data_IF_285195004131
#
_entry.id   IF_285195004131
#
_cell.length_a   1.000
_cell.length_b   1.000
_cell.length_c   1.000
_cell.angle_alpha   90.00
_cell.angle_beta   90.00
_cell.angle_gamma   90.00
#
_symmetry.space_group_name_H-M   'P 1'
#
loop_
_entity.id
_entity.type
_entity.pdbx_description
1 polymer ?
#
# COMPACT_ATOMS: atom_id res chain seq x y z
N UNK A 1 -7.45 1.91 58.09
CA UNK A 1 -8.75 2.30 57.64
C UNK A 1 -9.37 3.22 56.69
N UNK A 2 -8.65 3.51 55.85
CA UNK A 2 -9.11 4.78 54.64
C UNK A 2 -8.54 3.92 53.19
N UNK A 3 -9.47 3.73 52.28
CA UNK A 3 -8.95 2.95 51.25
C UNK A 3 -8.57 4.31 50.19
N UNK A 4 -7.74 4.47 49.70
CA UNK A 4 -7.64 5.27 48.77
C UNK A 4 -8.02 4.78 47.58
N UNK A 5 -8.61 5.10 46.36
CA UNK A 5 -9.03 5.18 45.10
C UNK A 5 -7.92 5.37 44.36
N UNK A 6 -7.42 4.58 44.02
CA UNK A 6 -6.40 4.81 42.65
C UNK A 6 -7.10 4.76 41.63
N UNK A 7 -8.06 5.59 41.51
CA UNK A 7 -8.83 5.80 40.03
C UNK A 7 -7.68 6.17 38.75
N UNK A 8 -7.03 5.00 38.09
CA UNK A 8 -5.96 5.48 36.41
C UNK A 8 -6.68 6.51 35.84
N UNK A 9 -6.66 7.59 35.82
CA UNK A 9 -6.80 8.98 34.63
C UNK A 9 -6.29 8.26 33.03
N UNK A 10 -7.34 7.76 32.58
CA UNK A 10 -6.39 8.24 31.49
C UNK A 10 -6.29 9.18 30.56
N UNK A 11 -4.83 9.16 30.35
CA UNK A 11 -4.37 10.43 29.64
C UNK A 11 -4.64 11.42 29.22
N UNK A 12 -4.58 12.83 29.70
CA UNK A 12 -4.27 14.14 29.21
C UNK A 12 -3.93 14.06 27.96
N UNK A 13 -4.99 13.96 26.15
CA UNK A 13 -4.64 13.91 25.16
C UNK A 13 -4.63 15.51 24.90
N UNK A 14 -2.91 16.40 25.20
CA UNK A 14 -3.02 17.30 24.69
C UNK A 14 -3.97 17.98 23.33
N UNK A 15 -4.36 19.23 22.87
CA UNK A 15 -5.03 19.67 22.04
C UNK A 15 -4.65 19.54 20.59
N UNK A 16 -4.88 18.73 19.74
CA UNK A 16 -4.32 18.72 18.42
C UNK A 16 -4.28 19.64 17.64
N UNK A 17 -4.68 20.91 18.20
CA UNK A 17 -4.04 22.13 17.03
C UNK A 17 -2.49 22.09 17.64
N UNK A 18 -1.92 22.30 18.83
CA UNK A 18 -0.35 21.97 18.97
C UNK A 18 0.39 20.92 17.90
N UNK A 19 -0.07 19.88 17.02
CA UNK A 19 0.18 19.52 16.31
C UNK A 19 0.69 19.40 14.99
N UNK A 20 1.25 19.32 14.42
CA UNK A 20 2.05 19.74 13.11
C UNK A 20 0.51 18.97 12.38
N UNK A 21 0.06 19.89 10.81
CA UNK A 21 -1.02 19.82 9.86
C UNK A 21 -0.52 18.31 9.48
N UNK A 22 0.57 17.70 9.26
CA UNK A 22 0.83 16.43 8.79
C UNK A 22 0.59 15.66 10.18
N UNK A 23 0.55 15.82 11.26
CA UNK A 23 0.50 14.83 12.19
C UNK A 23 -1.05 14.49 12.23
N UNK A 24 -1.48 14.87 12.02
CA UNK A 24 -2.95 15.51 12.36
C UNK A 24 -3.59 14.55 11.73
N UNK A 25 -3.24 13.93 10.20
CA UNK A 25 -3.31 12.98 9.53
C UNK A 25 -3.03 11.74 9.61
N UNK A 26 -1.84 11.27 10.77
CA UNK A 26 -1.24 10.06 11.18
C UNK A 26 -2.01 9.65 12.35
N UNK A 27 -1.44 8.62 12.53
CA UNK A 27 -2.08 8.29 13.77
C UNK A 27 -3.66 8.38 14.66
N UNK A 28 -4.49 7.63 13.88
CA UNK A 28 -5.83 8.13 13.84
C UNK A 28 -7.38 7.01 13.34
N UNK A 29 -8.24 7.02 14.10
CA UNK A 29 -8.94 6.49 13.49
C UNK A 29 -10.19 7.07 13.58
N UNK A 30 -11.18 6.72 12.41
CA UNK A 30 -12.30 7.42 11.75
C UNK A 30 -13.41 6.49 11.08
N UNK A 31 -14.46 7.35 10.80
CA UNK A 31 -15.43 7.16 9.55
C UNK A 31 -15.04 7.98 8.75
N UNK A 32 -15.13 7.70 7.32
CA UNK A 32 -14.76 8.18 5.85
C UNK A 32 -16.21 8.33 5.43
N UNK A 33 -16.42 9.19 4.70
CA UNK A 33 -17.50 8.89 3.38
C UNK A 33 -16.92 9.25 2.21
N UNK A 34 -16.57 8.05 1.70
CA UNK A 34 -15.59 8.75 -0.15
C UNK A 34 -16.31 8.53 -1.47
N UNK A 35 -16.75 10.29 -1.73
CA UNK A 35 -17.13 10.60 -2.51
C UNK A 35 -16.45 10.70 -4.44
N UNK A 36 -17.28 10.65 -5.02
CA UNK A 36 -16.48 10.43 -6.75
C UNK A 36 -17.28 11.49 -7.35
N UNK A 37 -16.38 12.80 -7.37
CA UNK A 37 -16.92 14.15 -7.57
C UNK A 37 -16.80 14.00 -9.46
N UNK A 38 -17.34 13.57 -10.07
CA UNK A 38 -18.15 13.98 -11.55
C UNK A 38 -18.38 15.18 -12.11
N UNK A 39 -18.09 14.94 -13.05
CA UNK A 39 -18.05 16.80 -13.88
C UNK A 39 -20.04 16.58 -13.91
N UNK A 40 -20.60 17.72 -13.71
CA UNK A 40 -21.72 18.20 -13.72
C UNK A 40 -22.64 17.51 -14.89
N UNK A 41 -22.51 16.42 -15.07
CA UNK A 41 -23.84 16.01 -15.98
C UNK A 41 -24.20 14.77 -15.57
N UNK A 42 -23.64 14.15 -14.27
CA UNK A 42 -24.33 12.49 -13.66
C UNK A 42 -24.72 12.83 -12.74
N UNK A 43 -25.76 12.62 -12.29
CA UNK A 43 -26.26 12.93 -10.50
C UNK A 43 -26.39 11.23 -10.21
N UNK A 44 -25.26 10.84 -9.96
CA UNK A 44 -25.38 9.35 -9.20
C UNK A 44 -23.93 9.79 -8.03
N UNK A 45 -24.45 10.67 -6.90
CA UNK A 45 -23.45 10.88 -5.87
C UNK A 45 -23.56 9.26 -5.25
N UNK A 46 -22.69 8.93 -5.36
CA UNK A 46 -22.27 7.68 -4.49
C UNK A 46 -21.20 8.04 -3.85
N UNK A 47 -22.19 7.60 -2.45
CA UNK A 47 -21.39 7.59 -0.77
C UNK A 47 -21.40 6.76 -0.17
N UNK A 48 -19.57 6.42 -0.92
CA UNK A 48 -19.52 4.81 0.04
C UNK A 48 -18.31 5.04 1.59
N UNK A 49 -19.04 4.82 2.67
CA UNK A 49 -18.79 4.71 4.15
C UNK A 49 -17.66 3.80 4.45
N UNK A 50 -16.34 4.12 4.87
CA UNK A 50 -15.34 3.55 4.66
C UNK A 50 -14.62 3.32 6.79
N UNK A 51 -14.07 2.82 6.99
CA UNK A 51 -13.55 2.85 8.55
C UNK A 51 -11.96 2.94 7.68
N UNK A 52 -11.33 4.24 8.41
CA UNK A 52 -9.98 3.72 8.49
C UNK A 52 -9.49 3.98 9.74
N UNK A 53 -8.14 3.00 9.73
CA UNK A 53 -6.78 3.73 10.59
C UNK A 53 -5.47 4.15 9.79
N UNK A 54 -4.84 4.89 10.16
CA UNK A 54 -3.72 5.37 9.78
C UNK A 54 -2.38 5.03 10.85
N UNK A 55 -1.26 4.77 10.66
CA UNK A 55 0.32 5.02 11.01
C UNK A 55 0.68 5.96 10.18
N UNK A 56 1.93 6.31 10.74
CA UNK A 56 2.80 7.04 10.14
C UNK A 56 3.84 6.31 8.29
N UNK A 57 3.41 4.59 8.72
CA UNK A 57 4.02 4.53 7.38
C UNK A 57 2.69 3.44 6.46
N UNK A 58 1.51 3.45 7.22
CA UNK A 58 0.62 2.64 6.94
C UNK A 58 -0.87 3.01 7.12
N UNK A 59 -1.53 2.56 6.37
CA UNK A 59 -3.63 2.73 6.25
C UNK A 59 -3.86 1.63 6.28
N UNK A 60 -4.94 1.33 6.85
CA UNK A 60 -5.94 0.36 6.64
C UNK A 60 -7.80 0.81 6.42
N UNK A 61 -7.74 0.55 5.43
CA UNK A 61 -9.31 0.86 5.06
C UNK A 61 -10.17 -0.44 5.47
N UNK A 62 -11.36 -0.06 5.66
CA UNK A 62 -12.32 -1.20 6.14
C UNK A 62 -13.90 -0.91 5.20
N UNK A 63 -14.19 -1.56 4.72
CA UNK A 63 -15.52 -1.71 3.76
C UNK A 63 -16.28 -2.75 4.47
N UNK A 64 -17.65 -2.15 4.51
CA UNK A 64 -18.36 -3.47 5.05
C UNK A 64 -19.65 -3.64 4.44
N UNK A 65 -19.15 -4.62 3.47
CA UNK A 65 -20.39 -5.35 2.10
C UNK A 65 -21.64 -5.08 3.03
N UNK A 66 -22.59 -4.66 2.34
CA UNK A 66 -24.38 -4.70 2.67
C UNK A 66 -24.92 -5.69 2.13
N UNK A 67 -24.56 -6.20 1.38
CA UNK A 67 -25.18 -7.63 0.61
C UNK A 67 -25.12 -8.98 1.75
N UNK A 68 -23.98 -9.05 1.82
CA UNK A 68 -23.22 -10.34 2.49
C UNK A 68 -22.97 -9.96 3.83
N UNK A 69 -22.45 -9.13 4.70
CA UNK A 69 -21.98 -8.46 5.78
C UNK A 69 -20.70 -9.13 6.07
N UNK A 70 -20.00 -9.09 4.83
CA UNK A 70 -18.58 -9.22 4.69
C UNK A 70 -17.93 -8.12 4.88
N UNK A 71 -16.69 -7.96 5.48
CA UNK A 71 -15.76 -6.67 5.82
C UNK A 71 -14.58 -6.81 4.50
N UNK A 72 -13.86 -6.04 3.71
CA UNK A 72 -13.09 -5.91 2.96
C UNK A 72 -12.37 -4.96 3.52
N UNK A 73 -10.55 -5.36 3.65
CA UNK A 73 -9.71 -5.20 4.04
C UNK A 73 -9.08 -4.28 2.87
N UNK A 74 -8.37 -3.35 3.22
CA UNK A 74 -6.90 -3.23 1.78
C UNK A 74 -6.23 -2.63 3.31
N UNK A 75 -4.99 -3.14 3.35
CA UNK A 75 -3.78 -2.74 3.95
C UNK A 75 -2.86 -2.59 3.28
N UNK A 76 -1.96 -0.53 2.89
CA UNK A 76 -1.24 0.21 2.51
C UNK A 76 -0.65 0.02 3.24
N UNK A 77 0.87 -0.43 3.55
CA UNK A 77 2.02 -0.76 4.36
C UNK A 77 3.13 0.12 3.02
N UNK A 78 3.90 1.00 3.21
CA UNK A 78 4.67 1.85 2.08
C UNK A 78 4.49 1.90 1.31
N UNK A 79 3.53 1.83 0.15
CA UNK A 79 2.96 1.39 -1.10
C UNK A 79 2.78 0.12 -1.36
N UNK A 80 2.86 -1.26 -0.40
CA UNK A 80 2.40 -2.44 -0.56
C UNK A 80 1.35 -2.82 -0.22
N UNK A 81 0.73 -2.85 -1.11
CA UNK A 81 -1.21 -3.19 -0.98
C UNK A 81 -1.31 -4.88 -0.43
N UNK A 82 -1.93 -5.02 0.81
CA UNK A 82 -2.80 -6.55 1.23
C UNK A 82 -3.76 -6.03 0.80
N UNK A 83 -4.57 -6.77 0.39
CA UNK A 83 -5.97 -6.68 0.39
C UNK A 83 -6.56 -8.31 1.24
N UNK A 84 -7.38 -8.23 1.68
CA UNK A 84 -8.71 -9.99 2.12
C UNK A 84 -10.30 -9.25 2.45
N UNK A 85 -10.54 -9.95 1.99
CA UNK A 85 -12.53 -10.23 2.87
C UNK A 85 -12.42 -11.44 4.05
N UNK A 86 -12.83 -10.70 4.88
CA UNK A 86 -13.52 -11.20 5.99
C UNK A 86 -14.95 -11.46 5.87
N UNK A 87 -15.52 -12.62 5.97
CA UNK A 87 -16.62 -13.41 5.90
C UNK A 87 -17.84 -13.18 6.93
N UNK A 88 -18.79 -13.30 6.94
CA UNK A 88 -19.48 -12.89 7.91
C UNK A 88 -19.50 -13.98 9.13
N UNK A 89 -18.86 -14.90 8.85
CA UNK A 89 -18.84 -16.38 9.74
C UNK A 89 -17.51 -15.90 10.21
N UNK A 90 -16.60 -14.71 10.20
CA UNK A 90 -15.25 -14.47 10.95
C UNK A 90 -13.99 -15.11 9.68
N UNK A 91 -13.93 -15.89 8.54
CA UNK A 91 -12.78 -16.25 7.90
C UNK A 91 -12.28 -15.15 7.38
N UNK A 92 -11.09 -15.13 7.07
CA UNK A 92 -10.12 -14.52 6.19
C UNK A 92 -9.77 -15.06 4.86
N UNK A 93 -10.02 -14.53 3.86
CA UNK A 93 -9.51 -14.76 2.69
C UNK A 93 -8.74 -14.09 1.94
N UNK A 94 -7.43 -14.18 0.78
CA UNK A 94 -7.04 -13.38 0.03
C UNK A 94 -8.18 -12.76 -0.88
N UNK A 95 -8.24 -11.42 -0.96
CA UNK A 95 -9.25 -10.76 -1.94
C UNK A 95 -8.56 -11.72 -3.42
N UNK A 96 -7.94 -11.66 -4.11
CA UNK A 96 -7.80 -12.03 -5.13
C UNK A 96 -8.32 -13.66 -5.56
N UNK A 97 -8.20 -14.12 -4.24
CA UNK A 97 -8.30 -16.07 -4.75
C UNK A 97 -10.48 -16.10 -4.55
N UNK A 98 -11.20 -14.84 -3.56
CA UNK A 98 -12.16 -14.91 -3.29
C UNK A 98 -12.84 -14.10 -4.52
N UNK A 99 -11.81 -13.28 -5.60
CA UNK A 99 -12.72 -12.98 -6.60
C UNK A 99 -12.63 -13.60 -7.83
N UNK A 100 -11.55 -14.32 -7.51
CA UNK A 100 -11.14 -15.72 -8.85
C UNK A 100 -12.18 -16.85 -8.92
N UNK A 101 -12.45 -17.26 -7.59
CA UNK A 101 -13.58 -18.60 -7.52
C UNK A 101 -14.18 -18.65 -8.28
N UNK A 102 -14.80 -18.71 -9.44
CA UNK A 102 -16.01 -19.59 -10.53
C UNK A 102 -16.52 -20.58 -9.14
N UNK A 103 -17.58 -19.93 -8.79
CA UNK A 103 -18.58 -21.19 -8.04
C UNK A 103 -19.75 -21.87 -9.36
N UNK A 104 -18.75 -22.60 -9.69
CA UNK A 104 -18.89 -23.68 -11.02
C UNK A 104 -19.88 -24.85 -10.31
N UNK A 105 -20.26 -24.65 -9.25
CA UNK A 105 -21.48 -26.20 -8.37
C UNK A 105 -22.94 -25.91 -8.33
N UNK A 106 -23.39 -26.63 -9.01
CA UNK A 106 -25.10 -26.24 -9.40
C UNK A 106 -25.99 -26.75 -8.36
N UNK A 107 -25.70 -26.40 -7.20
CA UNK A 107 -26.67 -26.73 -5.94
C UNK A 107 -26.70 -25.45 -4.94
N UNK A 108 -26.68 -24.06 -4.87
CA UNK A 108 -27.01 -22.79 -4.19
C UNK A 108 -26.94 -21.83 -5.55
N UNK A 109 -28.11 -22.08 -6.12
CA UNK A 109 -27.87 -20.68 -6.82
C UNK A 109 -28.55 -19.44 -6.21
N UNK A 110 -29.15 -19.45 -5.49
CA UNK A 110 -29.46 -18.10 -4.89
C UNK A 110 -28.11 -17.28 -3.72
N UNK A 111 -27.22 -18.29 -3.10
CA UNK A 111 -25.86 -17.74 -2.59
C UNK A 111 -25.02 -17.48 -3.05
N UNK A 112 -24.97 -18.47 -4.39
CA UNK A 112 -24.24 -17.94 -5.53
C UNK A 112 -24.68 -16.44 -6.02
N UNK A 113 -25.63 -16.32 -6.43
CA UNK A 113 -25.91 -14.99 -7.04
C UNK A 113 -25.58 -13.43 -6.11
N UNK A 114 -25.72 -13.73 -4.67
CA UNK A 114 -25.48 -12.82 -3.30
C UNK A 114 -24.29 -12.46 -3.63
N UNK A 115 -23.19 -13.82 -3.49
CA UNK A 115 -21.73 -13.54 -3.67
C UNK A 115 -21.35 -12.89 -5.16
N UNK A 116 -21.75 -13.34 -6.30
CA UNK A 116 -21.47 -13.17 -7.30
C UNK A 116 -22.04 -11.32 -7.37
N UNK A 117 -22.84 -11.10 -7.10
CA UNK A 117 -23.56 -9.61 -6.75
C UNK A 117 -22.68 -9.19 -5.72
N UNK A 118 -22.66 -9.58 -4.86
CA UNK A 118 -20.94 -8.69 -3.93
C UNK A 118 -19.82 -8.58 -4.87
N UNK A 119 -19.58 -9.25 -5.67
CA UNK A 119 -18.28 -8.99 -6.10
C UNK A 119 -18.20 -8.09 -6.98
N UNK A 120 -19.59 -7.46 -7.38
CA UNK A 120 -19.39 -6.86 -8.63
C UNK A 120 -19.46 -5.31 -7.92
N UNK A 121 -20.09 -5.45 -6.62
CA UNK A 121 -19.99 -4.26 -5.43
C UNK A 121 -18.50 -4.15 -5.01
N UNK A 122 -17.85 -5.13 -4.50
CA UNK A 122 -16.24 -5.27 -4.55
C UNK A 122 -15.53 -4.57 -5.38
N UNK A 123 -15.52 -4.59 -6.44
CA UNK A 123 -14.80 -4.57 -8.28
C UNK A 123 -15.30 -2.86 -8.00
N UNK A 124 -15.99 -2.86 -8.56
CA UNK A 124 -16.56 -1.30 -8.36
C UNK A 124 -16.01 -0.15 -7.52
N UNK A 125 -15.55 -0.95 -6.23
CA UNK A 125 -15.57 -0.23 -4.81
C UNK A 125 -13.46 -0.35 -5.11
N UNK A 126 -13.00 -1.04 -5.40
CA UNK A 126 -11.65 -1.55 -6.17
C UNK A 126 -11.50 -0.79 -6.89
N UNK A 127 -12.10 -0.04 -7.92
CA UNK A 127 -11.73 0.78 -8.99
C UNK A 127 -11.80 1.97 -8.26
N UNK A 128 -12.34 2.62 -7.34
CA UNK A 128 -12.55 3.81 -6.94
C UNK A 128 -11.09 3.55 -5.81
N UNK A 129 -11.03 2.79 -5.36
CA UNK A 129 -10.12 2.95 -4.35
C UNK A 129 -8.28 2.80 -5.03
N UNK A 130 -8.30 2.68 -6.13
CA UNK A 130 -7.06 2.76 -7.19
C UNK A 130 -6.20 4.03 -7.22
N UNK A 131 -7.58 4.83 -7.21
CA UNK A 131 -7.01 6.82 -7.48
C UNK A 131 -6.27 6.59 -5.86
N UNK A 132 -7.13 6.07 -4.56
CA UNK A 132 -6.34 6.74 -3.77
C UNK A 132 -5.45 6.45 -3.39
N UNK A 133 -4.51 7.16 -2.80
CA UNK A 133 -3.35 7.39 -1.71
C UNK A 133 -3.67 8.04 -0.96
N UNK A 134 -3.61 7.31 -0.15
CA UNK A 134 -3.75 8.26 1.53
C UNK A 134 -2.10 9.16 2.00
N UNK A 135 -1.45 8.22 2.20
CA UNK A 135 -0.05 9.07 2.37
C UNK A 135 0.36 9.48 1.27
N UNK A 136 0.49 9.56 -0.05
CA UNK A 136 0.75 10.71 -0.48
C UNK A 136 -0.18 12.38 -0.35
N UNK A 137 -1.23 12.16 -0.01
CA UNK A 137 -2.20 12.77 0.72
C UNK A 137 -1.26 13.60 2.09
N UNK A 138 -1.22 12.54 2.95
CA UNK A 138 -0.88 12.80 4.27
C UNK A 138 0.95 14.15 4.04
N UNK A 139 1.44 13.02 2.95
CA UNK A 139 2.73 13.96 2.85
C UNK A 139 2.81 15.10 2.02
N UNK A 140 1.87 15.36 1.09
CA UNK A 140 1.75 16.41 0.52
C UNK A 140 1.61 17.54 1.25
N UNK A 141 0.60 17.30 2.18
CA UNK A 141 0.66 18.56 3.68
C UNK A 141 1.33 19.13 3.98
N UNK A 142 2.92 18.47 4.21
CA UNK A 142 4.14 18.91 5.04
C UNK A 142 4.66 20.01 4.32
N UNK A 143 4.37 20.12 3.05
CA UNK A 143 4.80 21.83 2.02
C UNK A 143 4.18 22.89 2.27
N UNK A 144 3.09 22.82 2.93
CA UNK A 144 1.78 23.96 3.09
C UNK A 144 2.45 24.96 3.93
N UNK A 145 2.07 26.01 3.86
CA UNK A 145 2.80 26.97 4.48
C UNK A 145 2.00 28.04 5.34
N UNK A 146 0.57 28.34 4.65
CA UNK A 146 -0.59 28.72 5.32
C UNK A 146 -2.00 28.42 4.92
N UNK A 147 -2.37 28.44 5.43
CA UNK A 147 -4.34 27.74 5.70
C UNK A 147 -4.60 29.22 5.24
N UNK A 148 -5.79 29.44 4.55
CA UNK A 148 -6.96 30.24 4.31
C UNK A 148 -8.12 29.68 5.30
N UNK A 149 -8.18 31.02 6.18
CA UNK A 149 -9.59 30.70 7.09
C UNK A 149 -11.05 31.33 6.03
N UNK A 150 -12.20 30.16 6.43
CA UNK A 150 -13.27 30.52 5.47
C UNK A 150 -14.56 29.83 6.98
N UNK A 151 -14.93 31.21 7.21
CA UNK A 151 -15.77 31.02 8.69
C UNK A 151 -15.24 30.13 9.91
N UNK A 152 -15.49 28.44 9.81
CA UNK A 152 -14.98 27.83 11.03
C UNK A 152 -14.34 27.12 10.70
N UNK A 153 -13.92 27.05 9.45
CA UNK A 153 -12.99 26.14 8.59
C UNK A 153 -11.63 26.69 8.19
N UNK A 154 -10.50 25.87 8.18
CA UNK A 154 -9.16 26.24 8.09
C UNK A 154 -8.44 25.34 6.39
N UNK A 155 -8.87 25.52 5.53
CA UNK A 155 -8.57 25.52 4.10
C UNK A 155 -7.07 25.21 4.12
N UNK A 156 -6.19 24.21 2.99
CA UNK A 156 -5.42 24.23 2.97
C UNK A 156 -4.89 23.65 1.10
N UNK A 157 -4.13 24.10 0.79
CA UNK A 157 -3.91 23.53 -0.78
C UNK A 157 -2.59 23.19 -0.79
N UNK A 158 -2.32 22.23 -1.21
CA UNK A 158 -1.52 20.92 -1.60
C UNK A 158 -0.98 20.11 -2.97
N UNK A 159 0.18 20.28 -3.16
CA UNK A 159 0.47 19.07 -4.43
C UNK A 159 0.99 18.14 -3.92
N UNK A 160 0.60 16.82 -3.88
CA UNK A 160 1.44 15.21 -3.94
C UNK A 160 2.61 15.27 -4.94
N UNK A 161 2.64 14.29 -4.79
CA UNK A 161 3.67 13.76 -5.89
C UNK A 161 2.45 13.47 -7.00
N UNK A 162 1.67 12.70 -6.88
CA UNK A 162 0.65 12.17 -8.21
C UNK A 162 -0.51 13.57 -8.14
N UNK A 163 -0.87 13.64 -7.13
CA UNK A 163 -1.95 14.65 -7.36
C UNK A 163 -2.24 16.21 -6.14
N UNK A 164 -3.02 17.44 -6.71
CA UNK A 164 -3.55 18.32 -6.16
C UNK A 164 -4.22 17.87 -5.30
N UNK A 165 -4.45 18.67 -3.74
CA UNK A 165 -5.03 18.20 -3.17
C UNK A 165 -5.69 19.19 -2.09
N UNK A 166 -7.04 19.12 -1.63
CA UNK A 166 -7.63 20.51 -0.80
C UNK A 166 -7.91 19.56 0.72
N UNK A 167 -7.53 20.26 1.71
CA UNK A 167 -7.61 19.57 3.02
C UNK A 167 -8.29 21.36 3.65
N UNK A 168 -9.43 20.25 4.62
CA UNK A 168 -10.41 21.25 5.17
C UNK A 168 -10.69 21.06 6.40
N UNK A 169 -10.20 21.68 7.68
CA UNK A 169 -9.87 21.32 8.95
C UNK A 169 -11.32 22.43 9.84
N UNK A 170 -11.09 21.68 11.01
CA UNK A 170 -12.26 22.67 11.95
C UNK A 170 -11.02 23.64 12.26
N UNK A 171 -11.29 24.91 12.53
CA UNK A 171 -10.67 25.51 12.94
C UNK A 171 -10.52 26.13 14.44
N UNK A 172 -11.04 25.58 14.59
CA UNK A 172 -11.03 25.62 16.71
C UNK A 172 -10.70 24.22 16.95
N UNK A 173 -11.35 23.34 16.46
CA UNK A 173 -10.98 22.50 17.07
C UNK A 173 -9.68 21.30 16.66
N UNK A 174 -9.39 21.87 15.71
CA UNK A 174 -7.97 21.38 14.75
C UNK A 174 -8.45 19.68 14.05
N UNK A 175 -9.44 19.31 14.15
CA UNK A 175 -9.69 18.24 13.54
C UNK A 175 -9.51 17.81 11.64
N UNK A 176 -9.68 17.37 11.01
CA UNK A 176 -9.31 16.58 9.90
C UNK A 176 -11.01 16.68 9.16
N UNK A 177 -11.48 17.49 8.43
CA UNK A 177 -12.71 17.58 8.03
C UNK A 177 -13.23 16.61 6.92
N UNK A 178 -12.05 17.35 5.48
CA UNK A 178 -12.34 16.62 4.32
C UNK A 178 -10.91 16.77 3.75
N UNK A 179 -10.40 15.79 2.63
CA UNK A 179 -9.34 16.08 1.74
C UNK A 179 -9.90 15.74 0.55
N UNK A 180 -9.90 16.90 -0.37
CA UNK A 180 -10.10 16.86 -1.79
C UNK A 180 -9.29 16.33 -2.93
N UNK A 181 -9.12 15.61 -3.76
CA UNK A 181 -8.27 15.69 -4.29
C UNK A 181 -8.73 15.83 -6.06
N UNK A 182 -8.11 16.63 -6.26
CA UNK A 182 -8.47 17.87 -7.83
C UNK A 182 -8.30 17.54 -8.88
N UNK A 183 -9.25 16.89 -9.67
CA UNK A 183 -9.64 16.19 -10.93
C UNK A 183 -8.20 17.24 -11.87
N UNK A 184 -7.29 15.72 -11.77
CA UNK A 184 -6.11 15.98 -13.35
C UNK A 184 -6.28 15.76 -14.58
N UNK A 185 -5.73 16.35 -15.24
CA UNK A 185 -5.94 15.62 -16.74
C UNK A 185 -4.95 14.66 -17.27
N UNK A 186 -4.78 13.66 -17.36
CA UNK A 186 -3.94 12.96 -17.45
C UNK A 186 -3.51 13.11 -19.19
N UNK A 187 -1.59 13.26 -19.21
CA UNK A 187 -1.28 13.45 -20.54
C UNK A 187 -2.24 13.19 -21.82
N UNK A 188 -3.41 11.69 -22.26
CA UNK A 188 -3.83 11.25 -22.84
C UNK A 188 -5.00 11.80 -22.88
N UNK A 189 -5.14 13.00 -22.32
CA UNK A 189 -6.17 13.96 -22.28
C UNK A 189 -7.56 13.58 -21.77
N UNK A 190 -7.59 12.15 -20.89
CA UNK A 190 -8.70 11.42 -20.33
C UNK A 190 -8.66 12.14 -18.40
N UNK A 191 -9.75 12.47 -18.59
CA UNK A 191 -10.05 13.11 -16.73
C UNK A 191 -10.17 12.05 -15.65
N UNK A 192 -9.98 12.38 -15.14
CA UNK A 192 -9.52 11.56 -13.87
C UNK A 192 -10.80 12.19 -12.88
N UNK A 193 -11.41 12.06 -12.31
CA UNK A 193 -12.21 12.29 -11.60
C UNK A 193 -12.12 12.95 -10.54
N UNK A 194 -12.23 13.78 -9.86
CA UNK A 194 -12.25 14.31 -8.46
C UNK A 194 -12.86 13.48 -7.18
N UNK A 195 -12.05 12.86 -6.33
CA UNK A 195 -12.44 12.16 -4.94
C UNK A 195 -12.16 13.17 -4.02
N UNK A 196 -13.38 13.12 -3.08
CA UNK A 196 -13.87 13.76 -1.82
C UNK A 196 -13.50 12.68 -0.67
N UNK A 197 -13.13 12.97 0.47
CA UNK A 197 -13.10 11.86 1.64
C UNK A 197 -13.65 12.87 2.24
N UNK A 198 -14.98 12.94 2.92
CA UNK A 198 -15.07 13.48 4.21
C UNK A 198 -15.15 12.61 5.62
N UNK A 199 -15.08 13.26 6.58
CA UNK A 199 -14.07 12.59 7.61
C UNK A 199 -15.45 12.94 9.02
N UNK A 200 -16.22 11.59 8.92
CA UNK A 200 -17.26 11.96 9.94
C UNK A 200 -16.71 11.71 11.59
N UNK A 201 -16.09 10.87 11.68
CA UNK A 201 -15.26 10.51 13.00
C UNK A 201 -14.14 11.10 13.12
N UNK A 202 -13.57 10.81 14.47
CA UNK A 202 -11.65 11.44 14.31
C UNK A 202 -11.07 10.95 15.49
N UNK A 203 -10.86 10.20 15.85
CA UNK A 203 -9.98 9.49 17.13
C UNK A 203 -8.62 9.33 16.63
N UNK A 204 -7.96 10.13 17.49
CA UNK A 204 -6.34 9.82 17.78
C UNK A 204 -5.86 8.32 18.31
N UNK A 205 -4.89 7.98 17.97
CA UNK A 205 -4.73 6.73 18.64
C UNK A 205 -3.19 6.43 18.72
N UNK A 206 -2.62 5.78 19.72
CA UNK A 206 -0.72 5.65 19.86
C UNK A 206 -0.71 4.85 18.54
N UNK A 207 0.74 4.58 18.16
CA UNK A 207 1.56 3.95 16.79
C UNK A 207 1.08 2.15 17.39
N UNK A 208 -0.21 2.33 17.13
CA UNK A 208 -0.74 0.50 17.34
C UNK A 208 -0.39 -0.07 16.00
N UNK A 209 0.29 -0.83 15.50
CA UNK A 209 0.66 -1.64 14.30
C UNK A 209 -1.14 -2.19 13.57
N UNK A 210 -0.40 -1.88 12.31
CA UNK A 210 -1.58 -2.91 11.25
C UNK A 210 -1.50 -3.76 11.02
N UNK A 211 -1.70 -4.78 11.03
CA UNK A 211 -1.40 -5.45 10.77
C UNK A 211 -2.36 -6.82 9.93
N UNK A 212 -2.41 -7.57 8.66
CA UNK A 212 -2.79 -8.16 8.15
C UNK A 212 -3.16 -9.70 9.16
N UNK A 213 -4.21 -10.28 8.84
CA UNK A 213 -4.51 -11.66 9.40
C UNK A 213 -3.19 -13.01 8.70
N UNK A 214 -3.00 -13.70 9.69
CA UNK A 214 -2.11 -14.71 9.71
C UNK A 214 -2.33 -15.23 7.83
N UNK A 215 -1.88 -15.78 7.19
CA UNK A 215 -1.54 -15.88 5.93
C UNK A 215 -2.20 -15.58 5.10
N UNK A 216 -3.03 -14.21 5.17
CA UNK A 216 -3.07 -13.18 4.08
C UNK A 216 -1.43 -12.76 3.61
N UNK A 217 -1.18 -12.76 2.09
CA UNK A 217 -0.05 -11.97 1.56
C UNK A 217 -0.49 -10.77 1.08
N UNK A 218 0.47 -9.78 1.43
CA UNK A 218 0.73 -8.85 0.43
C UNK A 218 0.80 -9.16 -1.26
N UNK A 219 0.60 -8.19 -2.60
CA UNK A 219 0.80 -8.32 -3.64
C UNK A 219 2.16 -8.13 -3.84
N UNK A 220 2.90 -7.82 -2.98
CA UNK A 220 4.26 -8.08 -3.35
C UNK A 220 5.02 -9.99 -3.20
N UNK A 221 3.90 -9.89 -2.32
CA UNK A 221 4.38 -11.19 -1.45
C UNK A 221 3.80 -12.40 -2.63
N UNK A 222 2.75 -11.99 -2.82
CA UNK A 222 1.95 -13.03 -4.20
C UNK A 222 3.33 -13.21 -5.50
N UNK A 223 3.13 -11.63 -5.61
CA UNK A 223 3.87 -11.87 -7.08
C UNK A 223 5.13 -12.42 -6.97
N UNK A 224 6.38 -12.45 -5.79
CA UNK A 224 7.92 -12.95 -5.47
C UNK A 224 7.52 -14.25 -5.45
N UNK A 225 6.30 -14.71 -4.94
CA UNK A 225 6.46 -16.18 -4.75
C UNK A 225 5.75 -17.23 -6.21
N UNK A 226 5.15 -16.07 -6.61
CA UNK A 226 5.01 -16.67 -8.55
C UNK A 226 6.02 -16.36 -9.15
N UNK A 227 6.89 -16.11 -9.16
CA UNK A 227 7.99 -15.67 -9.84
C UNK A 227 9.19 -16.93 -9.25
N UNK A 228 9.51 -16.84 -7.84
CA UNK A 228 9.89 -17.87 -7.15
C UNK A 228 9.82 -19.61 -7.78
N UNK A 229 8.01 -19.45 -7.97
CA UNK A 229 7.62 -21.04 -9.03
C UNK A 229 8.25 -20.96 -10.04
N UNK A 230 8.50 -20.18 -11.03
CA UNK A 230 8.76 -19.88 -12.55
C UNK A 230 10.03 -20.22 -12.03
N UNK A 231 11.00 -19.53 -12.00
CA UNK A 231 12.61 -19.76 -11.71
C UNK A 231 13.21 -21.21 -11.10
N UNK A 232 12.06 -21.85 -10.72
CA UNK A 232 12.40 -23.18 -10.23
C UNK A 232 11.68 -23.96 -11.84
N UNK A 233 11.42 -23.50 -12.77
CA UNK A 233 11.17 -24.31 -13.91
C UNK A 233 12.82 -23.65 -15.11
N UNK A 234 13.44 -22.75 -14.77
CA UNK A 234 14.63 -22.21 -15.44
C UNK A 234 15.54 -23.26 -15.68
N UNK A 235 16.48 -23.59 -16.09
CA UNK A 235 17.70 -24.67 -16.46
C UNK A 235 18.66 -24.35 -15.41
N UNK A 236 19.04 -25.49 -15.07
CA UNK A 236 20.01 -25.56 -13.62
C UNK A 236 21.17 -24.51 -13.84
N UNK A 237 21.22 -24.28 -15.12
CA UNK A 237 22.88 -23.46 -15.29
C UNK A 237 22.10 -21.90 -15.12
N UNK A 238 20.75 -21.50 -15.96
CA UNK A 238 20.35 -19.93 -15.09
C UNK A 238 20.41 -19.75 -13.91
N UNK A 239 19.33 -21.20 -12.69
CA UNK A 239 19.54 -21.06 -11.54
C UNK A 239 20.90 -20.57 -10.63
N UNK A 240 22.03 -21.41 -11.35
CA UNK A 240 23.29 -21.43 -10.63
C UNK A 240 23.89 -20.24 -10.99
N UNK A 241 23.94 -19.56 -12.08
CA UNK A 241 24.03 -18.11 -12.40
C UNK A 241 23.54 -17.01 -11.38
N UNK A 242 22.03 -17.37 -11.11
CA UNK A 242 21.59 -15.98 -10.05
C UNK A 242 21.80 -16.27 -9.00
N UNK A 243 22.37 -18.09 -8.39
CA UNK A 243 22.82 -18.19 -6.94
C UNK A 243 24.68 -17.76 -6.66
N UNK A 244 25.10 -17.61 -8.02
CA UNK A 244 26.50 -16.94 -8.30
C UNK A 244 26.03 -15.45 -7.85
N UNK A 245 25.35 -14.75 -8.62
CA UNK A 245 25.70 -12.91 -8.50
C UNK A 245 24.83 -13.05 -7.00
N UNK A 246 23.90 -13.77 -6.26
CA UNK A 246 23.74 -13.71 -5.10
C UNK A 246 24.98 -14.01 -3.97
N UNK A 247 25.78 -14.74 -4.35
CA UNK A 247 26.56 -15.15 -3.23
C UNK A 247 28.42 -13.96 -3.74
N UNK A 248 28.17 -13.08 -4.41
CA UNK A 248 29.04 -11.79 -4.90
C UNK A 248 28.02 -11.02 -4.17
N UNK A 249 26.80 -10.28 -3.94
CA UNK A 249 25.97 -9.59 -3.02
C UNK A 249 26.44 -9.65 -1.62
N UNK A 250 26.19 -11.33 -0.94
CA UNK A 250 25.65 -11.93 0.31
C UNK A 250 27.59 -11.37 1.07
N UNK A 251 28.41 -10.96 0.93
CA UNK A 251 29.47 -10.24 1.78
C UNK A 251 30.15 -11.11 2.97
N UNK A 252 29.30 -11.04 3.69
CA UNK A 252 29.64 -12.04 5.09
C UNK A 252 28.69 -13.27 5.04
N UNK A 253 28.45 -14.23 3.88
CA UNK A 253 28.06 -15.10 3.65
C UNK A 253 27.23 -15.63 5.09
N UNK A 254 26.08 -14.88 5.09
CA UNK A 254 25.49 -15.62 6.31
C UNK A 254 24.26 -15.86 5.93
N UNK A 255 23.99 -15.57 4.21
CA UNK A 255 22.55 -16.24 3.64
C UNK A 255 21.46 -15.08 3.32
N UNK A 256 21.67 -13.99 3.10
CA UNK A 256 21.16 -12.54 3.11
C UNK A 256 21.93 -11.77 2.48
N UNK A 257 21.26 -10.56 2.07
CA UNK A 257 21.83 -9.52 1.49
C UNK A 257 21.37 -8.01 1.78
N UNK A 258 22.00 -7.25 2.71
CA UNK A 258 21.31 -6.10 3.05
C UNK A 258 20.83 -5.05 1.83
N UNK A 259 20.56 -4.26 2.49
CA UNK A 259 20.71 -2.63 2.02
C UNK A 259 22.17 -2.14 1.42
N UNK A 260 22.94 -2.08 2.60
CA UNK A 260 24.51 -1.73 1.99
C UNK A 260 25.13 -2.06 1.11
N UNK A 261 24.82 -3.51 1.30
CA UNK A 261 25.45 -4.87 0.75
C UNK A 261 25.29 -4.19 -1.47
N UNK A 262 23.60 -3.78 -1.46
CA UNK A 262 23.07 -3.91 -2.81
C UNK A 262 23.78 -2.05 -3.00
N UNK A 263 24.17 -1.28 -2.60
CA UNK A 263 24.65 -0.01 -2.51
C UNK A 263 26.04 -0.37 -3.04
N UNK A 264 27.26 -1.10 -1.95
CA UNK A 264 28.10 -1.45 -2.67
C UNK A 264 28.69 -1.86 -3.60
N UNK A 265 28.03 -2.93 -3.91
CA UNK A 265 27.77 -4.03 -5.59
C UNK A 265 27.24 -3.01 -6.67
N UNK A 266 26.79 -2.28 -6.47
CA UNK A 266 25.55 -1.46 -7.73
C UNK A 266 26.53 -0.19 -7.96
N UNK A 267 27.79 -0.04 -6.80
CA UNK A 267 28.32 1.04 -7.01
C UNK A 267 29.75 1.10 -7.24
N UNK A 268 30.28 -0.57 -7.52
CA UNK A 268 31.03 -1.01 -7.65
C UNK A 268 31.09 -1.66 -9.51
N UNK A 269 29.93 -1.84 -9.77
CA UNK A 269 28.94 -2.12 -11.40
C UNK A 269 28.84 -0.62 -11.74
N UNK A 270 29.02 0.24 -11.68
CA UNK A 270 28.95 1.72 -11.74
C UNK A 270 28.27 2.42 -12.08
N UNK A 271 26.80 2.70 -10.90
CA UNK A 271 26.23 2.67 -10.70
C UNK A 271 26.24 4.50 -9.75
N UNK A 272 25.86 5.02 -9.70
CA UNK A 272 25.92 6.44 -8.70
C UNK A 272 25.52 6.26 -8.12
N UNK A 273 26.24 6.89 -6.80
CA UNK A 273 26.15 6.50 -5.17
C UNK A 273 24.11 6.72 -4.69
N UNK A 274 23.54 7.79 -6.00
CA UNK A 274 22.14 8.39 -5.46
C UNK A 274 21.02 6.97 -6.22
N UNK A 275 21.59 6.85 -7.20
CA UNK A 275 20.92 5.62 -7.83
C UNK A 275 21.19 4.00 -7.03
N UNK A 276 22.23 4.14 -6.72
CA UNK A 276 22.32 2.75 -5.88
C UNK A 276 21.26 2.92 -4.43
N UNK A 277 21.76 3.99 -3.66
CA UNK A 277 21.18 4.03 -2.45
C UNK A 277 19.22 3.98 -2.56
N UNK A 278 19.30 4.49 -3.87
CA UNK A 278 17.87 4.45 -4.42
C UNK A 278 17.15 2.64 -4.66
N UNK A 279 17.57 2.52 -5.22
CA UNK A 279 17.79 0.95 -5.83
C UNK A 279 17.79 0.09 -4.52
N UNK A 280 18.46 0.06 -3.36
CA UNK A 280 18.99 -0.68 -2.67
C UNK A 280 17.48 -0.48 -1.26
N UNK A 281 17.03 1.49 -1.13
CA UNK A 281 15.70 1.17 -0.38
C UNK A 281 14.72 1.18 -0.49
N UNK A 282 14.49 1.34 -1.93
CA UNK A 282 13.15 0.45 -3.07
C UNK A 282 13.22 -0.63 -2.83
N UNK A 283 14.02 -1.71 -2.84
CA UNK A 283 13.65 -3.13 -2.51
C UNK A 283 13.83 -3.66 -1.04
N UNK A 284 14.70 -2.99 -0.09
CA UNK A 284 14.04 -3.00 1.26
C UNK A 284 13.03 -2.40 1.74
N UNK A 285 12.44 -1.51 1.50
CA UNK A 285 11.42 -0.81 1.44
C UNK A 285 9.99 -1.92 0.73
N UNK A 286 10.66 -2.88 -0.15
CA UNK A 286 9.39 -3.67 -0.62
C UNK A 286 8.81 -5.45 -0.29
N UNK A 287 10.79 -5.68 -0.02
CA UNK A 287 10.65 -6.84 0.73
C UNK A 287 10.90 -7.07 2.31
N UNK A 288 11.38 -5.81 3.04
CA UNK A 288 11.50 -5.58 4.52
C UNK A 288 10.64 -5.47 4.83
N UNK A 289 10.11 -6.67 5.98
CA UNK A 289 9.02 -5.76 7.27
C UNK A 289 9.72 -4.48 7.96
N UNK A 290 8.89 -3.62 8.34
CA UNK A 290 9.21 -2.59 9.24
C UNK A 290 9.21 -3.05 10.72
N UNK A 291 9.19 -4.21 10.62
CA UNK A 291 9.71 -4.65 12.44
C UNK A 291 10.87 -5.55 12.27
N UNK A 292 11.40 -5.88 11.12
CA UNK A 292 12.69 -5.77 10.25
C UNK A 292 13.89 -5.32 10.75
N UNK A 293 14.77 -5.02 12.10
CA UNK A 293 16.27 -4.10 11.87
C UNK A 293 17.21 -4.49 11.21
N UNK A 294 17.07 -5.56 10.98
CA UNK A 294 17.86 -5.85 9.62
C UNK A 294 17.90 -5.39 8.09
N UNK A 295 16.79 -5.24 7.88
CA UNK A 295 16.91 -4.58 6.35
C UNK A 295 17.50 -5.96 5.61
N UNK A 296 17.51 -7.30 5.99
CA UNK A 296 18.19 -8.58 4.94
C UNK A 296 17.08 -8.62 4.19
N UNK A 297 17.52 -9.64 2.93
CA UNK A 297 16.72 -9.91 1.84
C UNK A 297 17.19 -11.15 2.08
N UNK A 298 16.72 -12.77 2.20
CA UNK A 298 17.11 -13.65 2.07
C UNK A 298 17.19 -13.96 0.01
N UNK A 299 18.03 -15.31 -0.07
CA UNK A 299 17.88 -15.28 -1.66
C UNK A 299 16.51 -15.44 -1.98
N UNK A 300 16.02 -16.26 -2.10
CA UNK A 300 14.15 -16.17 -2.57
C UNK A 300 13.50 -15.05 -2.90
N UNK A 301 13.56 -14.40 -2.45
CA UNK A 301 12.63 -13.03 -1.93
C UNK A 301 13.19 -12.27 -3.13
N UNK A 302 14.50 -12.16 -2.66
CA UNK A 302 15.77 -11.63 -3.89
C UNK A 302 15.50 -11.78 -4.94
N UNK A 303 15.24 -13.34 -5.59
CA UNK A 303 15.40 -14.23 -6.75
C UNK A 303 13.81 -13.53 -7.53
N UNK A 304 12.96 -13.67 -6.66
CA UNK A 304 11.49 -13.28 -7.12
C UNK A 304 11.40 -11.73 -7.66
N UNK A 305 11.84 -10.68 -6.66
CA UNK A 305 12.12 -9.34 -7.03
C UNK A 305 12.84 -8.79 -8.20
N UNK A 306 13.41 -9.65 -8.43
CA UNK A 306 14.65 -8.94 -9.70
C UNK A 306 14.04 -9.99 -11.07
N UNK A 307 13.36 -10.87 -10.81
CA UNK A 307 12.67 -11.81 -11.68
C UNK A 307 11.48 -10.47 -12.61
N UNK A 308 9.87 -10.48 -10.99
CA UNK A 308 9.49 -9.40 -11.73
C UNK A 308 9.94 -8.29 -12.28
N UNK A 309 10.70 -7.85 -12.00
CA UNK A 309 11.39 -6.31 -11.95
C UNK A 309 11.46 -6.48 -13.66
N UNK A 310 12.44 -7.37 -13.91
CA UNK A 310 13.09 -7.40 -15.09
C UNK A 310 12.53 -8.13 -15.97
N UNK A 311 11.14 -8.68 -15.89
CA UNK A 311 10.30 -9.81 -16.92
C UNK A 311 9.47 -9.08 -17.59
N UNK A 312 9.94 -7.05 -17.75
CA UNK A 312 9.12 -5.73 -18.17
C UNK A 312 8.48 -6.67 -19.55
N UNK A 313 7.00 -6.29 -19.75
CA UNK A 313 6.38 -6.96 -21.22
C UNK A 313 5.99 -7.97 -21.67
N UNK A 314 6.23 -9.42 -20.48
CA UNK A 314 5.98 -10.55 -21.04
C UNK A 314 5.91 -11.10 -19.37
N UNK A 315 4.46 -12.09 -19.27
CA UNK A 315 4.51 -12.73 -18.20
C UNK A 315 5.79 -13.42 -17.63
N UNK A 316 6.01 -13.26 -16.33
CA UNK A 316 6.67 -14.20 -15.75
C UNK A 316 6.64 -15.91 -15.64
N UNK A 317 5.58 -16.59 -16.05
CA UNK A 317 5.65 -17.85 -16.28
C UNK A 317 6.55 -17.72 -17.81
N UNK A 318 6.82 -16.79 -18.45
CA UNK A 318 7.69 -16.92 -19.76
C UNK A 318 8.69 -17.87 -19.79
N UNK A 319 9.10 -19.06 -20.49
CA UNK A 319 10.11 -19.60 -20.56
C UNK A 319 11.12 -18.70 -21.03
N UNK A 320 11.13 -17.56 -22.06
CA UNK A 320 11.77 -16.62 -22.35
C UNK A 320 12.76 -15.71 -21.38
N UNK A 321 11.89 -15.68 -20.16
CA UNK A 321 12.63 -14.70 -18.61
C UNK A 321 13.74 -15.21 -18.19
N UNK A 322 14.05 -16.48 -18.65
CA UNK A 322 15.57 -16.74 -18.23
C UNK A 322 16.66 -16.08 -19.18
N UNK A 323 16.60 -15.79 -20.29
CA UNK A 323 17.33 -15.11 -21.15
C UNK A 323 17.23 -13.86 -21.26
N UNK A 324 16.08 -13.21 -20.46
CA UNK A 324 16.14 -12.10 -20.42
C UNK A 324 17.04 -11.13 -19.08
N UNK A 325 16.09 -11.96 -17.70
CA UNK A 325 16.79 -11.25 -16.94
C UNK A 325 18.17 -11.56 -16.52
N UNK A 326 18.38 -12.59 -17.00
CA UNK A 326 20.06 -13.16 -16.29
C UNK A 326 21.23 -12.15 -16.90
N UNK A 327 20.95 -12.21 -18.10
CA UNK A 327 22.15 -10.74 -18.60
C UNK A 327 21.54 -9.08 -17.89
N UNK A 328 20.22 -9.21 -17.85
CA UNK A 328 20.36 -7.95 -17.11
C UNK A 328 20.60 -7.62 -15.73
N UNK A 329 20.67 -8.79 -15.01
CA UNK A 329 21.32 -8.62 -13.16
C UNK A 329 22.43 -9.01 -13.25
N UNK A 330 23.23 -9.25 -14.47
CA UNK A 330 24.61 -9.75 -15.26
C UNK A 330 25.07 -8.42 -15.13
N UNK A 331 24.73 -7.23 -16.21
CA UNK A 331 24.78 -6.04 -16.36
C UNK A 331 24.70 -5.15 -14.68
N UNK A 332 23.49 -5.06 -14.00
CA UNK A 332 23.37 -4.36 -13.09
C UNK A 332 24.33 -4.36 -11.94
N UNK A 333 24.63 -5.47 -11.48
CA UNK A 333 25.28 -5.84 -10.40
C UNK A 333 26.97 -6.26 -10.64
N UNK A 334 27.29 -6.94 -12.13
CA UNK A 334 28.53 -7.21 -12.09
C UNK A 334 29.18 -6.22 -13.92
N UNK A 335 28.47 -5.28 -13.94
CA UNK A 335 28.79 -4.35 -14.81
C UNK A 335 29.01 -4.67 -16.34
N UNK A 336 29.06 -4.19 -17.21
CA UNK A 336 29.01 -4.45 -18.34
C UNK A 336 30.79 -5.19 -18.21
N UNK A 337 30.70 -6.73 -18.65
CA UNK A 337 32.27 -6.85 -19.10
C UNK A 337 33.25 -5.80 -20.08
N UNK A 338 34.38 -5.56 -19.54
CA UNK A 338 34.97 -4.82 -20.18
C UNK A 338 36.16 -5.04 -21.32
#
# INVERSE_FOLDING_TARGET
MALSDDVDDPAEGGSINYLPLTERLKNFRGQLNLELLLPEEVETETVIPLRIAVTNSAYLLRYQVTSTGAEVSMLNHTGVVTSWITTADGLDIQLGQFLAKSLSDDRQEAMCREIEASKSEILALLAVLDSLDFLDMACALGGTSAGIHFGAEQIYRSNGEKNAYVFTFDARTGYPLSITQVASTVPDGERRAALQLSIDDYVRHDDSSLAAPIGIKSDVELLVDTAVSCFYEWTASGRQQLEQIFAVLDKDDDGSVSGQDMVDQLREAGQSETQASSIAAEMTRLLCHSDDPSEEVTFLPFVGFWIMLLAEDVPVSDSVNEHRVLPALQQLFLGSAA
#
